data_IF_423152156128
#
_entry.id   IF_423152156128
#
_cell.length_a   1.000
_cell.length_b   1.000
_cell.length_c   1.000
_cell.angle_alpha   90.00
_cell.angle_beta   90.00
_cell.angle_gamma   90.00
#
_symmetry.space_group_name_H-M   'P 1'
#
loop_
_entity.id
_entity.type
_entity.pdbx_description
1 polymer ?
#
# COMPACT_ATOMS: atom_id res chain seq x y z
N UNK A 1 -85.15 -31.43 -49.44
CA UNK A 1 -84.94 -31.34 -48.32
C UNK A 1 -83.22 -31.59 -48.26
N UNK A 2 -82.65 -31.98 -49.39
CA UNK A 2 -81.35 -32.26 -49.54
C UNK A 2 -80.43 -30.83 -49.71
N UNK A 3 -81.16 -29.81 -50.39
CA UNK A 3 -80.25 -28.85 -50.50
C UNK A 3 -79.85 -27.80 -49.07
N UNK A 4 -80.74 -28.02 -48.07
CA UNK A 4 -80.42 -27.71 -47.06
C UNK A 4 -79.36 -28.16 -45.94
N UNK A 5 -79.16 -29.78 -46.32
CA UNK A 5 -78.22 -30.41 -45.18
C UNK A 5 -76.88 -30.10 -46.45
N UNK A 6 -76.44 -29.51 -47.29
CA UNK A 6 -75.41 -29.20 -47.33
C UNK A 6 -74.98 -27.92 -47.81
N UNK A 7 -75.74 -26.37 -47.16
CA UNK A 7 -75.16 -25.10 -46.63
C UNK A 7 -75.02 -24.94 -45.32
N UNK A 8 -75.57 -25.84 -44.66
CA UNK A 8 -74.99 -26.13 -43.25
C UNK A 8 -74.04 -26.63 -43.07
N UNK A 9 -73.60 -28.03 -43.70
CA UNK A 9 -72.26 -28.70 -43.79
C UNK A 9 -71.05 -27.63 -44.31
N UNK A 10 -71.26 -27.25 -45.31
CA UNK A 10 -70.11 -26.34 -46.24
C UNK A 10 -69.97 -25.11 -44.90
N UNK A 11 -70.51 -24.30 -44.14
CA UNK A 11 -70.63 -23.94 -43.51
C UNK A 11 -70.07 -24.06 -42.12
N UNK A 12 -69.99 -24.94 -41.78
CA UNK A 12 -69.19 -25.61 -40.21
C UNK A 12 -68.20 -25.90 -40.46
N UNK A 13 -67.45 -26.69 -41.77
CA UNK A 13 -66.39 -27.17 -42.42
C UNK A 13 -65.47 -25.70 -42.62
N UNK A 14 -66.47 -24.91 -42.95
CA UNK A 14 -65.71 -23.21 -43.26
C UNK A 14 -64.92 -22.72 -42.26
N UNK A 15 -65.96 -22.37 -40.98
CA UNK A 15 -66.00 -22.44 -39.96
C UNK A 15 -65.17 -22.88 -38.86
N UNK A 16 -64.90 -24.37 -39.32
CA UNK A 16 -63.55 -24.97 -38.54
C UNK A 16 -61.93 -24.69 -39.21
N UNK A 17 -62.33 -24.75 -40.58
CA UNK A 17 -60.96 -24.17 -41.27
C UNK A 17 -60.16 -23.14 -40.53
N UNK A 18 -61.24 -22.16 -40.47
CA UNK A 18 -60.90 -20.27 -39.82
C UNK A 18 -60.16 -21.09 -38.56
N UNK A 19 -61.08 -21.72 -37.63
CA UNK A 19 -60.78 -21.64 -36.29
C UNK A 19 -59.18 -22.52 -36.06
N UNK A 20 -59.12 -23.43 -37.26
CA UNK A 20 -57.86 -24.10 -37.15
C UNK A 20 -56.74 -23.44 -37.48
N UNK A 21 -56.96 -22.25 -38.81
CA UNK A 21 -56.15 -21.53 -39.21
C UNK A 21 -55.68 -20.59 -38.18
N UNK A 22 -56.26 -20.17 -37.36
CA UNK A 22 -56.47 -19.08 -36.02
C UNK A 22 -55.72 -19.52 -34.70
N UNK A 23 -55.95 -20.39 -34.66
CA UNK A 23 -55.40 -21.48 -33.62
C UNK A 23 -53.57 -21.83 -33.90
N UNK A 24 -53.84 -22.27 -35.72
CA UNK A 24 -52.25 -22.05 -35.65
C UNK A 24 -51.18 -21.08 -35.53
N UNK A 25 -51.90 -19.64 -36.27
CA UNK A 25 -51.07 -18.40 -36.52
C UNK A 25 -50.97 -17.88 -34.94
N UNK A 26 -52.04 -18.37 -33.75
CA UNK A 26 -51.44 -17.64 -32.49
C UNK A 26 -50.63 -18.65 -31.67
N UNK A 27 -50.21 -19.78 -32.12
CA UNK A 27 -49.38 -21.15 -32.12
C UNK A 27 -47.98 -20.27 -32.40
N UNK A 28 -47.90 -20.22 -33.84
CA UNK A 28 -46.76 -19.71 -34.04
C UNK A 28 -46.12 -18.40 -34.22
N UNK A 29 -46.75 -17.23 -33.43
CA UNK A 29 -46.63 -16.11 -32.22
C UNK A 29 -46.36 -16.27 -31.17
N UNK A 30 -46.58 -17.61 -30.57
CA UNK A 30 -46.38 -17.77 -29.38
C UNK A 30 -44.63 -18.84 -29.23
N UNK A 31 -44.23 -19.39 -30.65
CA UNK A 31 -42.88 -20.10 -30.65
C UNK A 31 -42.08 -18.56 -31.09
N UNK A 32 -42.35 -17.67 -32.29
CA UNK A 32 -41.41 -16.44 -31.80
C UNK A 32 -41.31 -16.06 -30.75
N UNK A 33 -42.69 -15.64 -29.88
CA UNK A 33 -42.83 -14.80 -28.26
C UNK A 33 -41.33 -15.89 -27.43
N UNK A 34 -41.37 -16.71 -27.72
CA UNK A 34 -40.65 -17.72 -27.22
C UNK A 34 -38.91 -17.78 -27.19
N UNK A 35 -39.06 -17.96 -29.04
CA UNK A 35 -37.36 -17.83 -29.37
C UNK A 35 -36.93 -15.94 -29.37
N UNK A 36 -37.50 -15.09 -29.23
CA UNK A 36 -37.16 -13.99 -28.68
C UNK A 36 -36.70 -13.52 -27.42
N UNK A 37 -37.59 -14.27 -26.09
CA UNK A 37 -37.33 -14.39 -25.07
C UNK A 37 -36.30 -15.30 -24.49
N UNK A 38 -35.81 -16.12 -25.24
CA UNK A 38 -34.65 -16.86 -24.83
C UNK A 38 -33.47 -16.38 -25.55
N UNK A 39 -33.66 -16.20 -26.65
CA UNK A 39 -32.47 -14.92 -27.33
C UNK A 39 -32.11 -14.03 -26.52
N UNK A 40 -32.97 -13.13 -25.80
CA UNK A 40 -32.92 -11.90 -25.06
C UNK A 40 -31.74 -12.39 -23.48
N UNK A 41 -32.43 -13.64 -23.24
CA UNK A 41 -32.60 -14.27 -22.23
C UNK A 41 -30.87 -14.40 -22.07
N UNK A 42 -30.47 -15.32 -23.22
CA UNK A 42 -29.13 -16.44 -23.74
C UNK A 42 -28.49 -14.69 -23.47
N UNK A 43 -28.53 -13.13 -24.48
CA UNK A 43 -27.57 -12.73 -24.33
C UNK A 43 -27.27 -11.66 -23.37
N UNK A 44 -28.41 -11.59 -22.24
CA UNK A 44 -27.93 -11.39 -20.43
C UNK A 44 -27.16 -12.43 -19.61
N UNK A 45 -27.76 -13.77 -19.97
CA UNK A 45 -26.72 -14.27 -19.39
C UNK A 45 -25.25 -14.64 -19.87
N UNK A 46 -24.96 -14.23 -20.79
CA UNK A 46 -23.58 -14.34 -21.85
C UNK A 46 -22.66 -13.16 -21.17
N UNK A 47 -23.70 -11.64 -21.10
CA UNK A 47 -22.81 -10.69 -20.94
C UNK A 47 -22.42 -10.45 -19.38
N UNK A 48 -23.97 -11.06 -18.48
CA UNK A 48 -23.07 -11.29 -17.06
C UNK A 48 -21.91 -12.41 -17.09
N UNK A 49 -21.70 -13.47 -17.56
CA UNK A 49 -21.01 -14.49 -17.18
C UNK A 49 -19.71 -13.99 -17.93
N UNK A 50 -19.64 -13.29 -18.72
CA UNK A 50 -18.38 -12.76 -19.55
C UNK A 50 -18.01 -11.64 -17.97
N UNK A 51 -18.56 -10.76 -17.67
CA UNK A 51 -18.07 -9.83 -16.30
C UNK A 51 -17.56 -10.32 -15.22
N UNK A 52 -18.61 -11.66 -14.92
CA UNK A 52 -18.01 -12.30 -13.53
C UNK A 52 -16.34 -12.89 -13.79
N UNK A 53 -16.15 -13.44 -14.85
CA UNK A 53 -15.21 -13.87 -15.90
C UNK A 53 -14.03 -13.05 -15.70
N UNK A 54 -14.25 -12.11 -16.37
CA UNK A 54 -13.41 -10.56 -16.30
C UNK A 54 -13.20 -9.97 -14.29
N UNK A 55 -14.33 -10.15 -13.74
CA UNK A 55 -13.83 -10.20 -12.46
C UNK A 55 -12.90 -11.34 -11.43
N UNK A 56 -13.06 -12.58 -11.40
CA UNK A 56 -12.61 -13.54 -11.23
C UNK A 56 -11.24 -13.06 -11.84
N UNK A 57 -10.82 -13.10 -12.86
CA UNK A 57 -9.43 -12.72 -13.30
C UNK A 57 -8.74 -12.12 -12.67
N UNK A 58 -9.32 -11.02 -12.91
CA UNK A 58 -8.65 -9.41 -12.16
C UNK A 58 -8.56 -10.19 -10.21
N UNK A 59 -9.61 -10.86 -10.00
CA UNK A 59 -9.03 -10.98 -8.34
C UNK A 59 -8.18 -12.29 -8.29
N UNK A 60 -7.81 -12.74 -9.02
CA UNK A 60 -7.07 -13.83 -9.10
C UNK A 60 -5.70 -13.32 -9.27
N UNK A 61 -5.27 -11.83 -10.58
CA UNK A 61 -4.30 -11.68 -10.41
C UNK A 61 -3.29 -10.58 -9.24
N UNK A 62 -4.74 -9.93 -8.67
CA UNK A 62 -4.15 -9.22 -7.89
C UNK A 62 -4.11 -10.54 -6.53
N UNK A 63 -4.62 -11.12 -6.32
CA UNK A 63 -4.27 -12.20 -5.46
C UNK A 63 -3.01 -12.89 -4.82
N UNK A 64 -2.48 -13.36 -6.37
CA UNK A 64 -1.05 -13.44 -6.94
C UNK A 64 -0.36 -12.58 -6.43
N UNK A 65 -0.27 -11.51 -7.08
CA UNK A 65 0.64 -10.30 -6.14
C UNK A 65 0.91 -10.18 -5.06
N UNK A 66 -0.48 -10.53 -4.28
CA UNK A 66 -0.28 -9.83 -2.75
C UNK A 66 0.39 -11.21 -1.99
N UNK A 67 0.47 -12.21 -3.33
CA UNK A 67 0.72 -13.70 -2.34
C UNK A 67 2.27 -13.54 -2.40
N UNK A 68 2.97 -12.93 -3.47
CA UNK A 68 4.06 -12.56 -3.98
C UNK A 68 4.66 -11.55 -3.13
N UNK A 69 3.96 -10.75 -2.59
CA UNK A 69 4.78 -9.56 -1.81
C UNK A 69 4.75 -10.41 -0.30
N UNK A 70 3.60 -11.18 -0.04
CA UNK A 70 3.62 -11.60 1.50
C UNK A 70 5.01 -12.28 1.60
N UNK A 71 4.98 -13.37 0.45
CA UNK A 71 6.55 -14.19 0.39
C UNK A 71 7.81 -13.21 0.57
N UNK A 72 8.00 -12.16 -0.17
CA UNK A 72 9.10 -11.40 -0.27
C UNK A 72 9.07 -10.88 1.06
N UNK A 73 8.20 -10.32 1.96
CA UNK A 73 8.08 -9.85 3.52
C UNK A 73 8.35 -10.60 4.40
N UNK A 74 8.05 -12.16 4.11
CA UNK A 74 8.62 -12.96 5.32
C UNK A 74 9.71 -13.85 5.02
N UNK A 75 10.39 -13.61 3.37
CA UNK A 75 12.30 -13.65 3.29
C UNK A 75 12.93 -12.92 4.14
N UNK A 76 12.15 -11.55 3.52
CA UNK A 76 12.80 -10.28 4.09
C UNK A 76 13.08 -10.43 5.85
N UNK A 77 11.95 -10.78 6.31
CA UNK A 77 12.13 -11.19 8.03
C UNK A 77 12.76 -11.93 8.70
N UNK A 78 12.94 -13.18 7.75
CA UNK A 78 13.88 -14.45 7.88
C UNK A 78 15.67 -14.30 8.25
N UNK A 79 15.85 -13.15 6.77
CA UNK A 79 17.34 -12.44 6.73
C UNK A 79 17.40 -12.01 7.91
N UNK A 80 16.32 -11.04 7.93
CA UNK A 80 16.61 -9.85 9.54
C UNK A 80 17.11 -10.42 10.43
N UNK A 81 15.70 -11.49 10.94
CA UNK A 81 16.00 -12.26 12.27
C UNK A 81 17.16 -12.82 12.28
N UNK A 82 17.60 -13.50 11.47
CA UNK A 82 18.85 -14.12 11.38
C UNK A 82 20.40 -13.35 11.39
N UNK A 83 20.17 -12.40 10.75
CA UNK A 83 21.47 -10.28 10.67
C UNK A 83 21.59 -10.51 12.28
N UNK A 84 20.42 -10.41 12.86
CA UNK A 84 19.85 -9.44 14.35
C UNK A 84 20.31 -10.28 15.38
N UNK A 85 19.62 -12.14 15.28
CA UNK A 85 19.25 -12.57 16.31
C UNK A 85 18.53 -12.47 17.58
N UNK A 86 17.26 -11.31 17.26
CA UNK A 86 16.39 -11.00 18.06
C UNK A 86 16.27 -11.93 19.85
N UNK A 87 16.79 -11.16 20.72
CA UNK A 87 16.23 -11.60 22.24
C UNK A 87 15.17 -12.41 22.94
N UNK A 88 14.32 -11.00 22.05
CA UNK A 88 12.58 -11.58 22.50
C UNK A 88 12.34 -11.29 21.46
N UNK A 89 11.07 -11.84 21.95
CA UNK A 89 9.83 -11.65 20.29
C UNK A 89 9.85 -9.64 20.10
N UNK A 90 9.57 -9.74 18.53
CA UNK A 90 9.62 -8.38 18.01
C UNK A 90 7.52 -8.15 18.04
N UNK A 91 7.68 -6.82 18.07
CA UNK A 91 6.16 -6.39 17.96
C UNK A 91 5.63 -6.57 16.09
N UNK A 92 4.55 -6.67 16.04
CA UNK A 92 4.09 -7.48 14.00
C UNK A 92 4.48 -5.66 13.53
N UNK A 93 5.30 -6.52 12.58
CA UNK A 93 6.03 -5.41 11.27
C UNK A 93 4.99 -5.37 10.27
N UNK A 94 4.99 -4.32 9.01
CA UNK A 94 3.91 -3.49 8.47
C UNK A 94 2.82 -2.79 9.07
N UNK A 95 1.69 -2.56 8.12
CA UNK A 95 0.74 -1.69 7.99
C UNK A 95 1.43 -0.72 8.86
N UNK A 96 0.98 0.16 9.83
CA UNK A 96 1.70 1.44 10.31
C UNK A 96 3.35 1.09 11.00
N UNK A 97 3.51 -0.13 11.20
CA UNK A 97 5.09 -0.03 11.65
C UNK A 97 5.51 -0.54 10.05
N UNK A 98 7.27 -0.16 10.24
CA UNK A 98 7.88 -0.62 8.84
C UNK A 98 7.66 -2.03 8.45
N UNK A 99 8.25 -1.90 7.17
CA UNK A 99 7.77 -3.73 6.52
C UNK A 99 9.09 -4.35 6.57
N UNK A 100 9.43 -5.82 6.56
CA UNK A 100 10.47 -6.47 6.41
C UNK A 100 11.63 -6.06 5.96
N UNK A 101 11.50 -5.53 5.00
CA UNK A 101 11.98 -5.24 3.28
C UNK A 101 12.85 -3.82 3.70
N UNK A 102 11.83 -3.04 4.33
CA UNK A 102 12.64 -1.62 4.54
C UNK A 102 13.28 -1.79 6.05
N UNK A 103 12.77 -2.64 6.96
CA UNK A 103 14.10 -3.20 8.06
C UNK A 103 15.20 -3.74 7.74
N UNK A 104 15.19 -4.89 6.81
CA UNK A 104 16.67 -5.33 5.91
C UNK A 104 17.01 -4.21 5.23
N UNK A 105 16.82 -3.28 4.49
CA UNK A 105 17.54 -2.41 4.18
C UNK A 105 18.03 -1.43 5.52
N UNK A 106 17.54 -1.29 6.54
CA UNK A 106 18.14 -0.55 6.94
C UNK A 106 19.49 -0.94 7.61
N UNK A 107 19.03 -1.99 8.20
CA UNK A 107 20.05 -3.16 9.04
C UNK A 107 21.33 -2.87 7.82
N UNK A 108 21.13 -3.88 6.85
CA UNK A 108 21.85 -3.75 5.65
C UNK A 108 22.81 -2.20 5.57
N UNK A 109 22.09 -0.57 5.36
CA UNK A 109 22.83 0.13 5.09
C UNK A 109 23.63 0.69 6.39
N UNK A 110 22.65 0.24 7.99
CA UNK A 110 23.96 0.55 8.90
C UNK A 110 24.94 -0.63 9.11
N UNK A 111 24.74 -1.25 8.34
CA UNK A 111 26.58 -2.48 8.34
C UNK A 111 27.12 -1.63 7.67
N UNK A 112 26.64 -1.55 6.49
CA UNK A 112 27.84 -1.22 5.40
C UNK A 112 28.06 0.34 5.50
N UNK A 113 27.67 1.44 5.95
CA UNK A 113 27.89 2.56 6.25
C UNK A 113 28.65 2.79 7.47
N UNK A 114 28.28 2.47 8.33
CA UNK A 114 28.92 2.06 9.85
C UNK A 114 28.47 3.76 10.24
N UNK A 115 26.91 4.12 10.40
CA UNK A 115 26.82 5.43 10.42
C UNK A 115 27.47 6.11 11.96
N UNK A 116 28.15 7.44 12.35
CA UNK A 116 28.01 7.37 13.96
C UNK A 116 26.93 8.32 14.13
N UNK A 117 25.82 9.28 13.23
CA UNK A 117 24.60 8.85 14.12
C UNK A 117 23.57 9.11 12.83
N UNK A 118 23.20 8.31 13.63
CA UNK A 118 21.70 7.70 13.12
C UNK A 118 20.73 8.79 13.38
N UNK A 119 19.28 9.47 12.80
CA UNK A 119 18.69 10.24 12.96
C UNK A 119 17.03 9.58 12.44
N UNK A 120 16.01 9.75 12.73
CA UNK A 120 14.90 8.67 12.74
C UNK A 120 13.73 9.54 12.66
N UNK A 121 12.71 9.51 12.12
CA UNK A 121 11.28 10.19 11.90
C UNK A 121 10.52 9.49 12.13
N UNK A 122 9.46 9.04 13.24
CA UNK A 122 9.03 7.90 13.95
C UNK A 122 9.90 6.94 14.79
N UNK A 123 9.83 6.18 16.14
CA UNK A 123 10.21 5.17 16.45
C UNK A 123 9.65 3.91 16.36
N UNK A 124 10.11 3.16 16.78
CA UNK A 124 9.16 1.60 16.44
C UNK A 124 10.41 0.86 16.62
N UNK A 125 10.24 -0.28 15.67
CA UNK A 125 10.81 -1.66 15.39
C UNK A 125 12.39 -0.97 14.67
N UNK A 126 12.47 -0.41 13.52
CA UNK A 126 13.38 0.44 12.89
C UNK A 126 14.78 0.99 13.88
N UNK A 127 14.23 1.73 15.02
CA UNK A 127 14.79 1.83 16.19
C UNK A 127 15.26 1.11 16.58
N UNK A 128 15.07 -0.41 17.34
CA UNK A 128 15.66 -1.13 17.62
C UNK A 128 16.63 -1.97 16.47
N UNK A 129 16.49 -1.98 15.07
CA UNK A 129 16.92 -2.35 14.15
C UNK A 129 18.26 -1.28 14.20
N UNK A 130 18.25 -0.12 13.78
CA UNK A 130 19.01 0.26 13.11
C UNK A 130 20.40 0.32 14.74
N UNK A 131 20.53 0.41 16.12
CA UNK A 131 20.59 0.16 16.99
C UNK A 131 21.64 -1.26 17.22
N UNK A 132 20.58 -2.31 17.07
CA UNK A 132 21.01 -3.88 17.07
C UNK A 132 22.26 -3.86 15.50
N UNK A 133 22.10 -3.31 14.72
CA UNK A 133 22.62 -3.41 13.54
C UNK A 133 23.96 -2.47 13.44
N UNK A 134 24.57 -1.94 14.58
CA UNK A 134 25.57 -1.42 14.82
C UNK A 134 25.96 0.32 14.56
N UNK A 135 24.71 1.21 14.87
CA UNK A 135 24.81 2.14 14.89
C UNK A 135 25.59 2.62 16.13
N UNK A 136 26.41 3.77 15.90
CA UNK A 136 26.92 4.23 17.34
C UNK A 136 26.26 4.86 18.29
N UNK A 137 25.59 5.99 17.49
CA UNK A 137 23.89 6.75 18.03
C UNK A 137 22.84 6.83 17.28
N UNK A 138 21.45 6.82 17.90
CA UNK A 138 20.57 6.55 17.41
C UNK A 138 19.61 7.43 17.89
N UNK A 139 19.07 8.58 17.26
CA UNK A 139 18.68 9.66 17.73
C UNK A 139 16.82 9.32 17.16
N UNK A 140 15.61 9.03 17.64
CA UNK A 140 14.54 8.34 16.76
C UNK A 140 13.55 9.90 17.70
N UNK A 141 12.70 10.13 16.70
CA UNK A 141 11.91 11.49 17.02
C UNK A 141 10.44 10.87 16.64
N UNK A 142 9.69 11.36 17.66
CA UNK A 142 8.22 10.62 17.65
C UNK A 142 7.12 12.06 18.20
N UNK A 143 6.20 11.44 17.78
CA UNK A 143 5.10 12.88 18.52
C UNK A 143 3.95 12.19 19.48
N UNK A 144 4.14 10.82 20.00
CA UNK A 144 3.52 10.18 20.83
C UNK A 144 4.05 9.50 21.88
N UNK A 145 4.47 10.30 23.42
CA UNK A 145 4.45 9.58 24.43
C UNK A 145 4.42 8.24 24.54
N UNK A 146 3.32 7.57 24.16
CA UNK A 146 2.77 6.28 23.93
C UNK A 146 4.08 5.36 23.31
N UNK A 147 4.11 5.65 22.10
CA UNK A 147 4.53 4.89 21.20
C UNK A 147 6.46 4.60 21.32
N UNK A 148 6.67 6.11 21.98
CA UNK A 148 8.02 6.59 22.33
C UNK A 148 8.02 5.53 23.59
N UNK A 149 7.47 5.02 24.31
CA UNK A 149 7.58 4.39 25.64
C UNK A 149 7.66 3.18 25.34
N UNK A 150 6.85 2.45 24.56
CA UNK A 150 6.86 1.17 23.74
C UNK A 150 8.07 0.95 23.29
N UNK A 151 8.79 1.81 22.32
CA UNK A 151 9.59 1.88 21.59
C UNK A 151 10.89 1.88 22.90
N UNK A 152 11.10 2.61 24.09
CA UNK A 152 12.24 2.38 25.10
C UNK A 152 12.07 1.00 25.82
N UNK A 153 10.41 0.14 26.12
CA UNK A 153 10.74 -1.16 26.66
C UNK A 153 11.08 -1.52 25.45
N UNK A 154 10.67 -1.76 24.07
CA UNK A 154 11.78 -2.89 23.23
C UNK A 154 13.03 -2.59 23.59
N UNK A 155 13.98 -1.41 23.58
CA UNK A 155 15.26 -1.64 22.78
C UNK A 155 16.16 -1.80 24.81
N UNK A 156 15.34 -1.85 25.86
CA UNK A 156 15.50 -2.55 26.94
C UNK A 156 15.21 -3.90 27.06
N UNK A 157 14.06 -4.79 26.83
CA UNK A 157 14.08 -6.00 26.39
C UNK A 157 15.28 -6.63 25.26
N UNK A 158 15.40 -5.86 24.59
CA UNK A 158 16.23 -6.71 23.59
C UNK A 158 18.39 -6.39 24.23
N UNK A 159 17.99 -5.26 25.28
CA UNK A 159 19.22 -5.20 26.28
C UNK A 159 20.01 -4.22 25.12
N UNK A 160 19.56 -3.51 24.31
CA UNK A 160 20.20 -2.20 23.34
C UNK A 160 20.54 -0.97 23.94
N UNK A 161 21.59 -1.02 23.88
CA UNK A 161 22.46 0.62 24.52
C UNK A 161 22.53 1.34 22.99
N UNK A 162 22.69 3.37 23.13
CA UNK A 162 23.32 4.00 22.56
C UNK A 162 21.90 4.64 21.44
N UNK A 163 20.61 4.24 21.76
CA UNK A 163 19.22 4.46 21.13
C UNK A 163 18.70 5.87 22.33
N UNK A 164 18.11 6.73 21.84
CA UNK A 164 17.04 7.82 22.09
C UNK A 164 15.99 8.28 21.86
N UNK A 165 15.45 7.91 22.49
CA UNK A 165 14.00 8.71 22.34
C UNK A 165 13.49 9.77 22.47
N UNK A 166 13.46 10.65 21.25
CA UNK A 166 12.78 12.24 21.61
C UNK A 166 11.86 12.49 20.79
N UNK A 167 10.79 13.21 22.45
CA UNK A 167 9.43 13.09 22.01
C UNK A 167 9.11 14.66 21.77
N UNK A 168 8.66 14.75 20.70
CA UNK A 168 8.61 16.07 19.59
C UNK A 168 6.86 16.11 19.77
N UNK A 169 5.94 16.37 20.35
CA UNK A 169 4.68 17.26 19.97
C UNK A 169 4.37 17.88 18.83
N UNK A 170 3.23 17.16 18.01
CA UNK A 170 3.22 17.88 16.57
C UNK A 170 2.81 19.74 17.01
N UNK A 171 3.32 20.66 16.17
CA UNK A 171 3.02 21.33 16.47
C UNK A 171 2.76 22.73 14.69
N UNK A 172 2.20 23.26 14.92
CA UNK A 172 1.46 24.37 13.68
C UNK A 172 3.12 24.36 12.59
N UNK A 173 3.04 24.26 11.48
CA UNK A 173 4.29 24.40 11.19
C UNK A 173 3.87 25.82 9.58
N UNK A 174 4.93 26.13 8.99
CA UNK A 174 4.92 27.46 7.69
C UNK A 174 3.96 26.80 7.02
N UNK A 175 4.08 25.82 6.56
CA UNK A 175 3.73 25.03 5.22
C UNK A 175 2.18 24.78 5.39
N UNK A 176 1.40 25.45 6.80
CA UNK A 176 -0.01 25.70 7.22
C UNK A 176 -0.36 23.77 7.89
N UNK A 177 0.68 22.92 7.90
CA UNK A 177 0.37 21.54 7.97
C UNK A 177 0.96 21.52 9.89
N UNK A 178 1.35 20.42 10.15
CA UNK A 178 1.77 19.90 11.50
C UNK A 178 2.76 19.15 11.56
N UNK A 179 4.07 19.77 12.56
CA UNK A 179 5.81 19.27 12.10
C UNK A 179 5.70 18.78 13.35
N UNK A 180 6.78 18.28 13.76
CA UNK A 180 7.50 17.92 15.10
C UNK A 180 8.53 19.11 15.62
N UNK A 181 8.35 19.65 16.93
CA UNK A 181 8.65 20.61 17.64
C UNK A 181 10.03 20.65 17.11
N UNK A 182 10.03 21.84 16.56
CA UNK A 182 12.03 21.84 15.96
C UNK A 182 12.91 22.15 17.09
N UNK A 183 12.52 22.75 18.17
CA UNK A 183 13.28 22.61 19.07
C UNK A 183 13.97 21.36 19.70
N UNK A 184 13.46 20.40 19.71
CA UNK A 184 14.00 19.08 19.64
C UNK A 184 14.80 18.45 18.95
N UNK A 185 15.38 19.34 17.52
CA UNK A 185 16.00 18.67 16.56
C UNK A 185 17.50 19.58 16.54
N UNK A 186 17.44 21.18 16.92
CA UNK A 186 18.31 21.78 16.96
C UNK A 186 19.76 21.71 17.17
N UNK A 187 19.96 20.60 17.80
CA UNK A 187 21.08 20.15 18.86
C UNK A 187 21.41 19.40 17.37
N UNK A 188 20.86 18.41 16.97
CA UNK A 188 21.50 17.64 15.64
C UNK A 188 22.59 18.39 14.79
N UNK A 189 23.28 17.60 14.26
CA UNK A 189 24.47 17.72 13.14
C UNK A 189 24.69 16.64 12.96
N UNK A 190 25.83 16.49 12.07
CA UNK A 190 26.62 16.05 11.22
C UNK A 190 25.42 14.43 11.19
N UNK A 191 24.36 14.25 10.82
CA UNK A 191 23.45 13.16 10.51
C UNK A 191 24.51 12.55 9.48
N UNK A 192 24.44 11.17 9.40
CA UNK A 192 24.90 10.05 8.65
C UNK A 192 24.09 9.36 7.98
N UNK A 193 22.98 8.98 8.77
CA UNK A 193 21.65 8.59 8.05
C UNK A 193 20.57 8.91 8.70
N UNK A 194 20.00 9.43 7.94
CA UNK A 194 18.53 10.00 8.24
C UNK A 194 16.98 9.08 7.42
N UNK A 195 16.50 8.78 8.49
CA UNK A 195 15.03 7.86 8.14
C UNK A 195 13.87 8.33 8.63
N UNK A 196 12.92 8.95 7.11
CA UNK A 196 11.99 9.58 7.54
C UNK A 196 10.58 8.10 7.04
N UNK A 197 10.07 8.03 8.46
CA UNK A 197 8.79 7.10 8.35
C UNK A 197 7.70 7.85 9.26
N UNK A 198 8.07 9.30 9.86
CA UNK A 198 7.00 10.15 10.11
C UNK A 198 7.52 11.44 9.84
N UNK A 199 6.11 12.28 10.08
CA UNK A 199 4.74 12.04 11.14
C UNK A 199 3.67 10.99 10.42
N UNK A 200 2.52 10.87 10.86
CA UNK A 200 1.71 9.41 10.23
C UNK A 200 1.02 10.70 8.71
N UNK A 201 1.06 10.23 8.14
CA UNK A 201 0.61 10.88 6.89
C UNK A 201 -0.67 10.61 5.74
N UNK A 202 -1.60 10.25 6.68
CA UNK A 202 -3.15 9.69 6.44
C UNK A 202 -3.61 10.87 6.35
N UNK A 203 -3.47 11.57 6.89
CA UNK A 203 -4.79 13.01 6.99
C UNK A 203 -3.86 14.15 6.33
N UNK A 204 -2.37 14.04 6.10
CA UNK A 204 -2.01 14.96 5.13
C UNK A 204 -0.91 14.72 4.13
N UNK A 205 -0.91 14.58 3.48
CA UNK A 205 -0.16 14.08 2.08
C UNK A 205 1.33 15.00 1.98
N UNK A 206 1.23 15.75 2.56
CA UNK A 206 2.84 16.43 2.36
C UNK A 206 3.36 16.72 4.21
N UNK A 207 2.83 16.03 4.75
CA UNK A 207 3.08 15.81 6.64
C UNK A 207 4.55 15.76 6.61
N UNK A 208 5.35 15.00 5.98
CA UNK A 208 6.85 14.31 6.30
C UNK A 208 7.26 15.63 4.71
N UNK A 209 6.97 16.33 4.51
CA UNK A 209 7.27 17.31 3.60
C UNK A 209 8.67 18.49 4.75
N UNK A 210 8.09 18.92 5.63
CA UNK A 210 9.27 19.81 6.01
C UNK A 210 10.52 18.92 6.49
N UNK A 211 10.50 17.46 6.48
CA UNK A 211 12.16 17.32 6.54
C UNK A 211 13.31 17.35 5.76
N UNK A 212 12.80 17.78 4.52
CA UNK A 212 13.51 18.74 3.51
C UNK A 212 14.05 19.74 4.25
N UNK A 213 13.63 21.06 4.75
CA UNK A 213 14.03 21.74 5.25
C UNK A 213 15.03 21.67 6.40
N UNK A 214 14.24 20.81 7.21
CA UNK A 214 14.63 20.75 8.79
C UNK A 214 15.62 19.93 8.93
N UNK A 215 16.29 19.11 7.74
CA UNK A 215 17.95 18.43 7.46
C UNK A 215 18.53 18.30 6.66
N UNK A 216 18.48 19.16 5.76
CA UNK A 216 18.99 19.27 4.75
C UNK A 216 20.61 19.73 5.00
N UNK A 217 20.05 20.65 5.96
CA UNK A 217 21.85 21.27 6.54
C UNK A 217 22.43 20.59 7.58
N UNK A 218 21.84 19.38 8.42
CA UNK A 218 22.15 19.06 9.72
C UNK A 218 22.87 17.61 8.73
N UNK A 219 22.79 17.37 7.78
CA UNK A 219 23.32 15.92 6.94
C UNK A 219 24.96 16.15 6.94
N UNK A 220 25.38 14.74 7.01
CA UNK A 220 27.41 14.99 6.61
C UNK A 220 27.52 14.81 5.30
N UNK A 221 28.32 15.13 4.54
CA UNK A 221 28.76 15.34 3.07
C UNK A 221 28.63 13.92 2.43
N UNK A 222 29.03 12.76 3.30
CA UNK A 222 28.56 11.37 3.49
C UNK A 222 26.94 10.53 3.58
N UNK A 223 25.91 11.41 4.15
CA UNK A 223 24.76 11.01 4.52
C UNK A 223 24.03 10.21 3.66
N UNK A 224 23.62 9.25 4.23
CA UNK A 224 22.48 8.43 3.45
C UNK A 224 21.35 9.18 3.67
N UNK A 225 20.00 9.07 3.12
CA UNK A 225 18.37 9.67 3.22
C UNK A 225 17.81 8.14 2.70
N UNK A 226 16.96 7.62 3.93
CA UNK A 226 15.95 6.94 3.36
C UNK A 226 14.40 7.10 3.64
N UNK A 227 13.83 7.30 2.52
CA UNK A 227 12.36 7.66 2.76
C UNK A 227 11.43 6.68 2.40
N UNK A 228 10.34 5.89 3.12
CA UNK A 228 9.17 5.22 3.69
C UNK A 228 8.04 5.81 2.87
N UNK A 229 6.87 4.64 2.25
CA UNK A 229 5.72 5.28 1.99
C UNK A 229 5.84 5.75 0.27
N UNK A 230 6.92 5.84 -0.32
CA UNK A 230 7.20 6.60 -1.57
C UNK A 230 6.19 6.21 -2.65
N UNK A 231 5.39 5.14 -2.65
CA UNK A 231 4.41 4.85 -2.94
C UNK A 231 2.89 5.69 -3.13
N UNK A 232 3.21 6.46 -2.11
CA UNK A 232 2.19 7.96 -1.84
C UNK A 232 2.90 8.98 -2.73
N UNK A 233 2.32 10.20 -3.59
CA UNK A 233 3.04 11.22 -4.15
C UNK A 233 3.23 12.05 -3.52
N UNK A 234 3.16 12.19 -2.37
CA UNK A 234 4.19 13.44 -1.31
C UNK A 234 5.18 12.68 -0.77
N UNK A 235 5.31 11.55 -0.25
CA UNK A 235 6.49 10.94 -0.44
C UNK A 235 7.37 10.83 -1.39
N UNK A 236 7.41 10.35 -2.47
CA UNK A 236 7.53 10.58 -3.16
C UNK A 236 8.10 11.96 -4.18
N UNK A 237 7.53 12.75 -4.26
CA UNK A 237 7.58 14.53 -4.45
C UNK A 237 9.19 14.53 -3.27
N UNK A 238 8.98 14.19 -2.07
CA UNK A 238 9.57 14.78 -0.90
C UNK A 238 11.36 14.05 -1.39
N UNK A 239 11.28 12.73 -1.45
CA UNK A 239 12.65 11.96 -2.40
C UNK A 239 12.68 12.92 -3.39
N UNK A 240 12.54 13.40 -4.08
CA UNK A 240 12.59 13.81 -5.38
C UNK A 240 13.53 15.45 -5.10
N UNK A 241 12.52 15.95 -4.38
CA UNK A 241 12.97 17.09 -4.15
C UNK A 241 14.41 17.33 -2.92
N UNK A 242 14.48 15.76 -2.25
CA UNK A 242 15.45 15.78 -1.62
C UNK A 242 16.97 15.65 -2.00
N UNK A 243 16.29 15.13 -3.16
CA UNK A 243 17.80 14.20 -3.95
C UNK A 243 18.26 15.31 -4.80
N UNK A 244 17.72 16.20 -5.40
CA UNK A 244 17.44 17.35 -6.05
C UNK A 244 18.58 18.48 -5.18
N UNK A 245 18.11 18.66 -3.77
CA UNK A 245 18.83 19.72 -2.65
C UNK A 245 20.40 18.92 -2.73
N UNK A 246 20.44 17.54 -2.67
CA UNK A 246 21.89 17.09 -2.36
C UNK A 246 22.75 16.60 -3.90
N UNK A 247 23.50 17.68 -4.84
CA UNK A 247 24.11 17.13 -6.04
C UNK A 247 24.67 16.21 -5.84
N UNK A 248 25.24 16.04 -5.01
CA UNK A 248 26.44 14.65 -4.75
C UNK A 248 25.86 13.25 -4.57
N UNK A 249 24.34 13.35 -4.77
CA UNK A 249 23.84 11.82 -4.01
C UNK A 249 23.21 11.21 -5.74
N UNK A 250 22.71 10.17 -5.65
CA UNK A 250 21.80 9.64 -6.05
C UNK A 250 20.54 9.14 -5.53
N UNK A 251 19.28 9.46 -6.44
CA UNK A 251 17.90 8.64 -6.08
C UNK A 251 17.88 7.62 -6.68
N UNK A 252 17.53 5.91 -5.68
CA UNK A 252 17.15 4.99 -6.23
C UNK A 252 15.90 4.86 -5.45
N UNK A 253 14.88 4.03 -6.24
CA UNK A 253 13.56 4.09 -5.67
C UNK A 253 13.63 2.33 -5.87
N UNK A 254 13.14 2.00 -4.71
CA UNK A 254 12.83 0.26 -4.31
C UNK A 254 11.28 -0.16 -4.13
N UNK A 255 10.85 -1.48 -5.10
CA UNK A 255 10.08 -1.73 -5.30
C UNK A 255 9.19 -2.61 -4.07
N UNK A 256 9.94 -1.71 -2.82
CA UNK A 256 9.51 -2.33 -1.31
C UNK A 256 7.87 -2.43 -1.25
N UNK A 257 7.11 -3.18 -0.14
CA UNK A 257 5.50 -3.28 0.29
C UNK A 257 5.11 -1.98 -0.39
N UNK A 258 5.60 -0.19 0.85
CA UNK A 258 5.20 0.31 0.32
C UNK A 258 6.18 1.92 -0.19
N UNK A 259 6.92 0.70 -1.00
CA UNK A 259 7.92 1.94 -1.69
C UNK A 259 9.10 2.43 -0.74
N UNK A 260 10.29 2.46 -1.08
CA UNK A 260 11.26 3.03 -0.36
C UNK A 260 12.25 3.82 -1.46
N UNK A 261 12.47 4.93 -0.99
CA UNK A 261 13.79 5.80 -1.70
C UNK A 261 14.60 6.12 -1.15
N UNK A 262 16.08 5.50 -1.68
CA UNK A 262 17.24 5.64 -0.92
C UNK A 262 18.15 7.29 -1.76
N UNK A 263 18.85 7.52 -1.16
CA UNK A 263 19.46 8.75 -1.66
C UNK A 263 20.13 8.60 -1.32
N UNK A 264 21.86 8.48 -1.57
CA UNK A 264 23.06 8.04 -1.12
C UNK A 264 24.44 8.29 -1.90
N UNK A 265 25.49 9.18 -1.65
CA UNK A 265 26.50 9.44 -2.03
C UNK A 265 27.13 8.62 -3.64
N UNK A 266 27.09 9.50 -4.82
CA UNK A 266 27.28 8.72 -5.92
C UNK A 266 28.69 8.43 -5.76
#
# INVERSE_FOLDING_TARGET
MFLFYNVYSCRYTLSMEILYSVLLFLILLGIIYCIRSLRALHGKVSKKTEQISREINKSALENKKMSMIAYQQTEAFIQLSNLLQFKSPIPATRSWAASPDLLLLISETVKRSKPSLVVELGSGVSTLVCAKSGARKVISIDNSEEYGAKTRDLLKEHKVRGAEIRIAPLRPYANGSEWYDVATIKDLKKIDLLIVDGPPGSKNPEARYPALKEFKDKLSAKAIVIIDDVKRDGERKLAEDFAKSLPNHTLTILDHEKGTAVISPR
#
